data_IF_754861861653
#
_entry.id   IF_754861861653
#
_cell.length_a   1.000
_cell.length_b   1.000
_cell.length_c   1.000
_cell.angle_alpha   90.00
_cell.angle_beta   90.00
_cell.angle_gamma   90.00
#
_symmetry.space_group_name_H-M   'P 1'
#
loop_
_entity.id
_entity.type
_entity.pdbx_description
1 polymer ?
#
# COMPACT_ATOMS: atom_id res chain seq x y z
N UNK A 1 -8.89 -2.28 24.82
CA UNK A 1 -7.90 -1.50 24.38
C UNK A 1 -7.63 -0.60 22.82
N UNK A 2 -8.37 0.95 23.14
CA UNK A 2 -8.74 1.66 21.85
C UNK A 2 -7.51 1.87 21.45
N UNK A 3 -7.23 0.64 20.39
CA UNK A 3 -5.97 1.59 19.15
C UNK A 3 -6.49 2.31 17.99
N UNK A 4 -5.43 3.30 17.73
CA UNK A 4 -5.88 4.03 16.33
C UNK A 4 -5.30 3.31 15.29
N UNK A 5 -4.33 2.57 15.56
CA UNK A 5 -3.98 1.90 14.23
C UNK A 5 -2.69 0.57 14.54
N UNK A 6 -2.16 -0.15 13.50
CA UNK A 6 -0.81 -0.60 13.70
C UNK A 6 -0.33 -1.76 12.75
N UNK A 7 0.55 -1.93 13.47
CA UNK A 7 1.49 -2.80 11.90
C UNK A 7 2.22 -3.42 12.81
N UNK A 8 2.47 -4.84 11.72
CA UNK A 8 2.64 -5.96 12.25
C UNK A 8 3.69 -6.48 11.12
N UNK A 9 4.39 -7.40 11.05
CA UNK A 9 4.91 -8.62 10.58
C UNK A 9 4.04 -9.72 9.79
N UNK A 10 3.54 -9.00 8.97
CA UNK A 10 2.60 -10.37 8.20
C UNK A 10 3.53 -11.50 7.34
N UNK A 11 4.47 -11.54 7.05
CA UNK A 11 5.29 -12.77 6.06
C UNK A 11 6.76 -12.55 6.87
N UNK A 12 7.48 -13.29 7.39
CA UNK A 12 7.13 -15.21 7.72
C UNK A 12 6.45 -14.86 8.99
N UNK A 13 6.01 -14.01 9.65
CA UNK A 13 5.61 -14.18 11.38
C UNK A 13 3.95 -14.93 11.37
N UNK A 14 2.89 -14.45 10.46
CA UNK A 14 1.81 -14.52 10.71
C UNK A 14 1.48 -15.86 10.04
N UNK A 15 1.87 -16.01 8.59
CA UNK A 15 2.34 -17.21 8.09
C UNK A 15 2.94 -18.83 8.58
N UNK A 16 3.64 -18.29 9.25
CA UNK A 16 4.12 -19.19 10.37
C UNK A 16 3.72 -20.05 11.42
N UNK A 17 3.27 -19.09 11.85
CA UNK A 17 2.71 -19.44 13.13
C UNK A 17 1.02 -19.72 13.00
N UNK A 18 0.22 -19.31 11.78
CA UNK A 18 -1.22 -19.57 11.82
C UNK A 18 -1.44 -20.18 10.12
N UNK A 19 -0.34 -20.20 9.41
CA UNK A 19 -0.76 -21.22 8.33
C UNK A 19 -1.29 -19.82 7.18
N UNK A 20 -1.85 -18.70 7.59
CA UNK A 20 -2.76 -17.91 6.87
C UNK A 20 -1.69 -16.57 6.54
N UNK A 21 -2.27 -15.91 5.30
CA UNK A 21 -1.55 -14.38 5.41
C UNK A 21 -2.76 -13.41 6.13
N UNK A 22 -2.70 -12.31 6.66
CA UNK A 22 -3.60 -11.42 7.25
C UNK A 22 -4.41 -10.17 6.68
N UNK A 23 -3.71 -10.22 5.27
CA UNK A 23 -4.23 -9.71 4.38
C UNK A 23 -5.89 -9.02 4.52
N UNK A 24 -6.78 -10.35 4.38
CA UNK A 24 -8.28 -9.69 4.64
C UNK A 24 -9.00 -9.16 5.59
N UNK A 25 -8.20 -9.68 7.12
CA UNK A 25 -8.30 -9.13 8.40
C UNK A 25 -7.65 -7.35 8.01
N UNK A 26 -6.68 -7.45 7.63
CA UNK A 26 -5.67 -6.07 7.68
C UNK A 26 -6.46 -5.15 7.19
N UNK A 27 -7.16 -5.17 5.67
CA UNK A 27 -8.23 -4.72 5.31
C UNK A 27 -9.70 -4.39 5.88
N UNK A 28 -10.05 -4.83 6.89
CA UNK A 28 -11.27 -4.74 7.33
C UNK A 28 -11.07 -4.16 8.50
N UNK A 29 -9.78 -4.09 9.30
CA UNK A 29 -9.77 -2.98 10.30
C UNK A 29 -9.31 -1.99 9.30
N UNK A 30 -8.88 -1.72 8.03
CA UNK A 30 -8.36 -0.42 7.81
C UNK A 30 -9.71 0.06 7.02
N UNK A 31 -10.64 -0.92 6.30
CA UNK A 31 -12.35 -0.18 6.00
C UNK A 31 -12.80 0.20 7.07
N UNK A 32 -12.64 -0.22 8.25
CA UNK A 32 -13.02 0.50 10.05
C UNK A 32 -12.46 1.26 10.61
N UNK A 33 -11.48 2.29 9.98
CA UNK A 33 -11.19 3.22 10.30
C UNK A 33 -10.03 3.11 11.13
N UNK A 34 -9.23 1.84 11.27
CA UNK A 34 -8.04 1.74 12.31
C UNK A 34 -6.60 0.95 11.12
N UNK A 35 -6.09 2.09 10.66
CA UNK A 35 -5.17 1.78 9.66
C UNK A 35 -4.58 0.61 10.07
N UNK A 36 -4.43 -0.39 9.07
CA UNK A 36 -3.31 -1.71 9.21
C UNK A 36 -2.45 -1.54 8.24
N UNK A 37 -1.00 -1.53 8.77
CA UNK A 37 0.40 -1.15 7.80
C UNK A 37 0.28 -2.74 7.84
N UNK A 38 1.38 -2.99 6.61
CA UNK A 38 1.95 -4.37 6.55
C UNK A 38 3.22 -4.11 6.52
N UNK A 39 4.07 -5.11 6.81
CA UNK A 39 5.53 -5.48 6.34
C UNK A 39 6.22 -4.75 8.44
N UNK A 40 5.55 -4.49 9.68
CA UNK A 40 5.74 -3.61 10.39
C UNK A 40 6.47 -1.74 9.72
N UNK A 41 6.02 -1.53 9.01
CA UNK A 41 6.12 -0.04 7.91
C UNK A 41 5.12 0.71 9.43
N UNK A 42 5.66 1.18 10.37
CA UNK A 42 5.29 2.32 11.15
C UNK A 42 5.47 3.69 10.88
N UNK A 43 6.22 4.25 9.43
CA UNK A 43 5.92 5.35 9.30
C UNK A 43 5.11 5.45 8.27
N UNK A 44 4.70 4.62 7.64
CA UNK A 44 3.50 4.19 6.43
C UNK A 44 2.39 4.44 7.14
N UNK A 45 2.36 3.38 8.75
CA UNK A 45 0.87 3.84 9.56
C UNK A 45 0.56 5.41 9.94
N UNK A 46 2.06 5.65 10.13
CA UNK A 46 1.85 7.38 10.28
C UNK A 46 0.94 8.05 9.09
N UNK A 47 1.23 7.79 8.15
CA UNK A 47 0.88 8.64 7.32
C UNK A 47 -0.33 8.50 6.82
N UNK A 48 -0.48 7.20 7.20
CA UNK A 48 -2.24 6.17 6.54
C UNK A 48 -2.95 7.25 7.91
N UNK A 49 -2.51 7.09 8.84
CA UNK A 49 -3.34 7.47 10.61
C UNK A 49 -3.62 9.20 9.71
N UNK A 50 -2.55 9.94 9.25
CA UNK A 50 -2.75 11.04 9.29
C UNK A 50 -3.58 11.39 7.90
N UNK A 51 -3.58 10.96 7.00
CA UNK A 51 -5.11 10.84 5.83
C UNK A 51 -5.77 10.50 5.80
N UNK A 52 -6.54 9.18 6.94
CA UNK A 52 -7.49 9.09 7.14
C UNK A 52 -8.25 10.51 8.49
N UNK A 53 -7.24 10.37 9.24
CA UNK A 53 -8.01 12.09 10.28
C UNK A 53 -8.06 12.83 8.98
N UNK A 54 -7.31 13.05 7.73
CA UNK A 54 -7.88 14.63 6.85
C UNK A 54 -8.99 14.38 5.69
N UNK A 55 -9.59 13.16 5.87
CA UNK A 55 -10.51 12.63 5.03
C UNK A 55 -11.41 11.84 5.66
N UNK A 56 -11.52 11.80 6.78
CA UNK A 56 -12.67 10.29 6.91
C UNK A 56 -12.79 9.41 6.25
N UNK A 57 -11.96 9.21 5.25
CA UNK A 57 -11.83 7.72 5.05
C UNK A 57 -10.69 6.48 5.26
N UNK A 58 -11.15 5.11 4.65
CA UNK A 58 -9.58 4.56 5.10
C UNK A 58 -8.46 4.94 4.08
N UNK A 59 -7.44 4.86 4.37
CA UNK A 59 -6.14 4.95 3.87
C UNK A 59 -5.45 3.29 3.44
N UNK A 60 -4.72 3.60 2.45
CA UNK A 60 -3.86 2.13 2.16
C UNK A 60 -2.29 2.71 2.12
N UNK A 61 -1.60 1.58 1.77
CA UNK A 61 0.03 1.30 2.08
C UNK A 61 0.01 0.98 0.67
N UNK A 62 1.32 1.40 -0.09
CA UNK A 62 1.16 1.19 -1.82
C UNK A 62 3.00 1.28 -2.11
N UNK A 63 3.42 -0.02 -2.48
CA UNK A 63 4.74 0.11 -3.34
C UNK A 63 4.45 1.14 -5.07
N UNK A 64 5.48 2.00 -5.02
CA UNK A 64 5.71 3.00 -5.64
C UNK A 64 7.00 2.01 -7.16
N UNK A 65 5.69 0.90 -8.23
CA UNK A 65 6.70 -0.61 -8.59
C UNK A 65 7.68 0.25 -9.82
N UNK A 66 7.05 0.31 -10.49
CA UNK A 66 7.82 0.90 -12.16
C UNK A 66 6.85 1.80 -13.04
N UNK A 67 7.33 2.48 -13.70
CA UNK A 67 6.89 3.41 -14.84
C UNK A 67 6.11 2.59 -15.56
N UNK A 68 4.49 3.22 -15.88
CA UNK A 68 4.01 2.43 -16.86
C UNK A 68 3.87 2.79 -18.24
N UNK A 69 4.81 1.92 -19.51
CA UNK A 69 5.19 2.16 -20.50
C UNK A 69 6.17 2.63 -20.77
N UNK A 70 6.00 4.11 -21.71
CA UNK A 70 6.61 5.07 -22.31
C UNK A 70 6.02 6.45 -21.42
N UNK A 71 5.20 6.60 -20.72
CA UNK A 71 4.57 7.86 -20.39
C UNK A 71 5.77 8.11 -18.78
N UNK A 72 6.47 9.46 -19.25
CA UNK A 72 7.05 9.69 -17.82
C UNK A 72 6.09 10.20 -16.74
N UNK A 73 5.05 10.27 -16.66
CA UNK A 73 4.18 10.58 -15.54
C UNK A 73 3.18 9.38 -15.15
N UNK A 74 3.36 8.42 -15.63
CA UNK A 74 2.96 7.20 -15.15
C UNK A 74 3.34 6.08 -14.28
N UNK A 75 2.90 6.06 -13.35
CA UNK A 75 3.65 5.05 -13.06
C UNK A 75 2.64 3.64 -12.38
N UNK A 76 3.22 1.97 -12.26
CA UNK A 76 2.22 0.90 -11.41
C UNK A 76 2.21 1.53 -9.93
N UNK A 77 1.32 0.93 -9.24
CA UNK A 77 1.40 1.26 -7.65
C UNK A 77 0.49 -0.35 -7.64
N UNK A 78 1.35 -0.58 -6.26
CA UNK A 78 1.22 -2.41 -6.22
C UNK A 78 1.19 -2.79 -4.69
N UNK A 79 0.78 -3.72 -4.14
CA UNK A 79 1.06 -3.97 -3.05
C UNK A 79 0.58 -5.59 -3.20
N UNK A 80 1.12 -6.73 -2.08
CA UNK A 80 0.64 -7.76 -1.90
C UNK A 80 -0.72 -8.19 -1.54
N UNK A 81 -1.31 -7.44 -0.74
CA UNK A 81 -2.69 -6.37 -0.77
C UNK A 81 -3.10 -6.56 0.53
N UNK A 82 -3.40 -5.66 1.15
CA UNK A 82 -4.53 -5.65 2.68
C UNK A 82 -5.30 -4.19 2.70
N UNK A 83 -4.99 -4.24 0.92
CA UNK A 83 -5.93 -2.79 0.62
C UNK A 83 -7.31 -2.55 1.58
N UNK A 84 -8.23 -1.80 1.96
CA UNK A 84 -9.69 -1.63 2.04
C UNK A 84 -10.22 -1.58 0.85
N UNK A 85 -11.52 -2.55 1.27
CA UNK A 85 -12.30 -3.39 0.21
C UNK A 85 -12.79 -1.99 -0.96
N UNK A 86 -13.26 -0.96 0.12
CA UNK A 86 -13.76 0.28 -0.81
C UNK A 86 -12.55 1.05 -1.92
N UNK A 87 -11.44 0.58 -2.02
CA UNK A 87 -10.34 0.98 -2.97
C UNK A 87 -10.87 0.45 -3.68
N UNK A 88 -11.15 -0.97 -4.38
CA UNK A 88 -11.22 -1.14 -5.28
C UNK A 88 -12.44 -1.77 -6.52
N UNK A 89 -12.11 -1.59 -7.42
CA UNK A 89 -13.47 -2.06 -8.56
C UNK A 89 -14.36 -3.31 -8.24
N UNK A 90 -13.09 -4.05 -7.78
CA UNK A 90 -14.05 -5.46 -7.91
C UNK A 90 -12.57 -6.11 -6.95
N UNK A 91 -12.87 -7.25 -6.33
CA UNK A 91 -12.06 -7.60 -5.47
C UNK A 91 -12.54 -8.94 -4.63
N UNK A 92 -11.53 -9.93 -4.69
CA UNK A 92 -11.82 -11.13 -4.28
C UNK A 92 -10.63 -11.82 -3.24
N UNK A 93 -10.46 -12.70 -2.26
CA UNK A 93 -9.70 -13.11 -1.77
C UNK A 93 -9.23 -14.59 -2.11
N UNK A 94 -7.95 -14.53 -2.04
CA UNK A 94 -6.98 -15.69 -2.33
C UNK A 94 -5.74 -16.42 -2.01
N UNK A 95 -5.45 -16.88 -2.02
CA UNK A 95 -3.57 -17.95 -1.88
C UNK A 95 -3.27 -16.45 -2.24
N UNK A 96 -1.50 -16.31 -1.86
CA UNK A 96 -0.70 -15.16 -1.90
C UNK A 96 -0.09 -16.10 -3.02
N UNK A 97 0.47 -15.47 -4.25
CA UNK A 97 1.17 -15.72 -5.18
C UNK A 97 2.14 -15.95 -5.07
N UNK A 98 2.95 -14.61 -4.16
CA UNK A 98 4.71 -14.73 -4.05
C UNK A 98 4.66 -16.09 -2.67
N UNK A 99 4.07 -15.90 -1.79
CA UNK A 99 4.09 -17.34 -0.68
C UNK A 99 3.32 -18.39 -0.94
N UNK A 100 2.47 -19.20 -2.19
CA UNK A 100 2.49 -20.20 -2.78
C UNK A 100 3.67 -20.31 -3.45
N UNK A 101 4.19 -19.92 -4.10
CA UNK A 101 5.53 -20.30 -4.98
C UNK A 101 6.44 -21.03 -3.83
N UNK A 102 6.70 -20.29 -2.64
CA UNK A 102 7.69 -20.61 -1.50
C UNK A 102 7.47 -21.54 -0.51
N UNK A 103 6.12 -21.61 -0.22
CA UNK A 103 5.77 -22.24 0.47
C UNK A 103 4.27 -23.44 0.85
N UNK A 104 3.61 -23.10 -0.65
CA UNK A 104 2.73 -23.88 -0.74
C UNK A 104 0.99 -23.12 -0.66
N UNK A 105 0.09 -23.83 -1.10
CA UNK A 105 -1.32 -23.00 -1.31
C UNK A 105 -1.80 -23.20 0.22
N UNK A 106 -1.41 -24.09 0.77
CA UNK A 106 -2.24 -24.89 2.38
C UNK A 106 -1.49 -23.32 3.26
N UNK A 107 -0.56 -22.97 3.16
CA UNK A 107 -0.25 -22.21 3.87
C UNK A 107 -0.22 -20.23 3.39
N UNK A 108 -0.67 -20.13 2.50
CA UNK A 108 -0.90 -18.87 2.08
C UNK A 108 -2.40 -17.95 1.44
N UNK A 109 -3.29 -18.75 2.06
CA UNK A 109 -4.43 -18.45 1.77
C UNK A 109 -4.94 -17.03 2.61
N UNK A 110 -5.75 -16.03 2.29
CA UNK A 110 -6.25 -14.65 2.92
C UNK A 110 -5.34 -13.35 2.35
N UNK A 111 -4.86 -13.48 1.42
CA UNK A 111 -4.89 -12.57 0.28
C UNK A 111 -6.00 -11.61 -0.08
N UNK A 112 -6.07 -10.17 -0.42
CA UNK A 112 -6.99 -9.94 -1.23
C UNK A 112 -6.68 -9.66 -2.74
N UNK A 113 -7.05 -9.64 -3.96
CA UNK A 113 -6.63 -9.41 -5.22
C UNK A 113 -7.90 -8.32 -5.84
N UNK A 114 -6.95 -7.37 -6.48
CA UNK A 114 -8.34 -6.27 -7.41
C UNK A 114 -7.46 -5.22 -7.96
N UNK A 115 -8.16 -4.61 -8.65
CA UNK A 115 -8.21 -3.56 -9.29
C UNK A 115 -8.49 -2.22 -8.50
N UNK A 116 -7.73 -1.38 -8.43
CA UNK A 116 -7.94 -0.19 -7.77
C UNK A 116 -8.93 0.80 -8.74
N UNK A 117 -9.72 1.63 -8.10
CA UNK A 117 -10.57 2.60 -8.78
C UNK A 117 -9.62 3.52 -9.37
N UNK A 118 -10.48 3.87 -10.06
CA UNK A 118 -10.00 5.46 -11.23
C UNK A 118 -10.26 6.14 -10.27
N UNK A 119 -9.57 7.21 -9.59
CA UNK A 119 -9.99 8.40 -8.62
C UNK A 119 -9.20 9.41 -8.48
N UNK A 120 -9.18 10.97 -8.07
CA UNK A 120 -8.18 11.30 -7.73
C UNK A 120 -7.42 11.10 -6.03
N UNK A 121 -6.31 11.52 -6.18
CA UNK A 121 -5.40 10.66 -5.06
C UNK A 121 -4.79 11.44 -4.56
N UNK A 122 -4.20 11.35 -2.99
CA UNK A 122 -3.01 12.17 -2.38
C UNK A 122 -2.31 11.05 -1.66
N UNK A 123 -1.21 11.00 -2.21
CA UNK A 123 0.54 10.22 -1.74
C UNK A 123 0.56 10.95 -0.38
N UNK A 124 0.79 10.35 0.53
CA UNK A 124 1.62 11.02 1.75
C UNK A 124 3.10 9.79 2.68
N UNK A 125 4.12 10.50 2.30
CA UNK A 125 5.14 9.63 2.93
C UNK A 125 5.49 10.40 4.14
N UNK A 126 5.87 9.77 4.67
CA UNK A 126 6.39 9.99 6.69
C UNK A 126 7.92 9.47 6.86
N UNK A 127 8.47 9.99 6.96
CA UNK A 127 10.01 9.50 7.15
C UNK A 127 10.84 10.28 8.13
N UNK A 128 11.49 9.67 9.16
CA UNK A 128 12.44 10.58 10.14
C UNK A 128 13.93 10.13 9.06
N UNK A 129 14.53 11.48 9.46
CA UNK A 129 15.65 11.96 8.84
C UNK A 129 16.65 11.53 10.29
N UNK A 130 17.29 10.69 10.56
CA UNK A 130 18.10 9.91 11.65
C UNK A 130 19.66 10.74 11.64
N UNK A 131 20.18 11.48 10.54
CA UNK A 131 21.13 12.32 10.32
C UNK A 131 20.82 13.73 10.69
N UNK A 132 19.48 14.18 10.92
CA UNK A 132 19.46 15.55 11.89
C UNK A 132 18.17 15.67 12.37
N UNK A 133 17.80 14.25 12.90
CA UNK A 133 17.20 14.20 14.08
C UNK A 133 15.56 14.83 13.46
N UNK A 134 15.35 14.71 12.44
CA UNK A 134 14.03 15.64 12.47
C UNK A 134 12.64 14.74 11.67
N UNK A 135 11.97 15.16 11.69
CA UNK A 135 10.75 14.22 10.86
C UNK A 135 10.74 15.16 9.41
N UNK A 136 10.67 14.05 8.20
CA UNK A 136 10.51 14.57 7.07
C UNK A 136 8.53 14.06 6.52
N UNK A 137 8.27 14.46 5.33
CA UNK A 137 7.10 14.39 4.65
C UNK A 137 6.95 14.75 3.24
N UNK A 138 6.86 14.23 2.30
CA UNK A 138 6.79 14.33 1.31
C UNK A 138 4.91 13.91 0.91
N UNK A 139 4.29 15.18 0.03
CA UNK A 139 3.25 15.17 0.09
C UNK A 139 3.08 14.85 -1.55
N UNK A 140 2.06 14.25 -2.59
CA UNK A 140 2.00 14.09 -3.54
C UNK A 140 0.40 13.82 -4.28
N UNK A 141 0.15 14.63 -5.02
CA UNK A 141 -1.28 14.49 -5.55
C UNK A 141 -1.17 13.91 -7.29
N UNK A 142 -2.35 13.19 -7.33
CA UNK A 142 -2.34 11.83 -8.15
C UNK A 142 -3.33 11.95 -9.09
N UNK A 143 -3.46 11.17 -9.91
CA UNK A 143 -5.05 10.27 -10.28
C UNK A 143 -4.78 9.49 -10.90
N UNK A 144 -5.38 8.07 -9.89
CA UNK A 144 -5.36 6.52 -10.88
C UNK A 144 -6.11 6.52 -12.02
N UNK A 145 -5.80 5.89 -13.14
CA UNK A 145 -6.37 5.61 -14.30
C UNK A 145 -7.02 4.36 -14.57
N UNK A 146 -7.43 4.36 -15.44
CA UNK A 146 -8.08 3.14 -16.12
C UNK A 146 -7.36 2.37 -17.13
N UNK A 147 -6.14 2.48 -17.40
CA UNK A 147 -4.91 2.03 -17.94
C UNK A 147 -4.89 0.57 -17.65
N UNK A 148 -4.68 -0.30 -18.65
CA UNK A 148 -5.25 -1.82 -18.46
C UNK A 148 -3.63 -2.38 -17.66
N UNK A 149 -3.60 -3.14 -16.36
CA UNK A 149 -2.08 -3.77 -16.09
C UNK A 149 -2.80 -5.32 -15.84
N UNK A 150 -2.24 -6.52 -16.27
CA UNK A 150 -2.36 -7.82 -16.50
C UNK A 150 -1.64 -8.21 -15.15
N UNK A 151 -1.61 -8.12 -13.56
CA UNK A 151 -0.87 -8.46 -12.61
C UNK A 151 -2.21 -9.09 -11.11
N UNK A 152 -1.30 -9.64 -10.76
CA UNK A 152 -1.87 -9.78 -9.23
C UNK A 152 -1.25 -8.46 -8.22
N UNK A 153 -1.79 -9.23 -6.69
CA UNK A 153 -2.66 -7.78 -5.66
C UNK A 153 -3.37 -7.08 -6.03
N UNK A 154 -3.00 -5.87 -4.91
CA UNK A 154 -3.50 -4.19 -5.05
C UNK A 154 -3.30 -3.85 -5.86
N UNK A 155 -3.72 -3.23 -7.00
CA UNK A 155 -2.97 -2.77 -8.35
C UNK A 155 -3.69 -1.35 -8.78
N UNK A 156 -3.06 -0.30 -9.40
CA UNK A 156 -3.44 0.29 -10.06
C UNK A 156 -2.30 1.38 -10.97
N UNK A 157 -2.79 2.41 -12.10
CA UNK A 157 -1.73 3.07 -12.75
C UNK A 157 -1.91 4.19 -12.46
N UNK A 158 -1.35 5.20 -11.91
CA UNK A 158 -1.29 6.23 -10.93
C UNK A 158 -0.68 6.96 -12.38
N UNK A 159 -1.41 8.65 -12.36
CA UNK A 159 -0.69 9.66 -13.13
C UNK A 159 -0.92 10.43 -12.04
N UNK A 160 1.15 11.06 -11.88
CA UNK A 160 1.73 12.26 -11.12
C UNK A 160 2.08 13.05 -12.46
N UNK A 161 1.57 14.45 -11.88
CA UNK A 161 2.28 15.55 -12.74
C UNK A 161 3.94 15.43 -12.43
N UNK A 162 5.18 15.60 -13.37
CA UNK A 162 6.60 15.69 -12.96
C UNK A 162 6.57 14.89 -12.39
N UNK A 163 6.06 13.44 -12.35
CA UNK A 163 6.90 12.34 -11.61
C UNK A 163 7.94 12.07 -11.86
N UNK A 164 8.62 12.79 -12.47
CA UNK A 164 10.57 11.86 -12.86
C UNK A 164 11.00 12.92 -11.53
N UNK A 165 10.93 14.52 -11.62
CA UNK A 165 11.48 15.13 -10.57
C UNK A 165 10.82 14.78 -9.22
N UNK A 166 9.31 14.34 -8.55
CA UNK A 166 9.35 13.91 -7.59
C UNK A 166 9.82 12.80 -7.03
N UNK A 167 10.18 12.07 -8.26
CA UNK A 167 11.30 10.54 -8.04
C UNK A 167 12.68 11.02 -7.67
N UNK A 168 12.68 12.15 -8.31
CA UNK A 168 14.80 12.33 -7.94
C UNK A 168 14.68 13.47 -6.59
N UNK A 169 13.49 13.82 -6.03
CA UNK A 169 13.15 14.36 -4.79
C UNK A 169 13.29 13.29 -3.61
N UNK A 170 12.46 11.79 -3.79
CA UNK A 170 12.53 10.78 -3.03
C UNK A 170 13.99 9.81 -3.15
N UNK A 171 14.74 9.71 -3.93
CA UNK A 171 16.02 9.06 -4.12
C UNK A 171 16.71 10.16 -3.11
N UNK A 172 16.95 11.85 -3.99
CA UNK A 172 18.01 12.51 -3.34
C UNK A 172 17.97 12.61 -1.67
N UNK A 173 16.67 13.12 -1.42
CA UNK A 173 16.09 13.56 -0.02
C UNK A 173 15.92 11.88 0.66
N UNK A 174 16.23 10.88 0.65
CA UNK A 174 16.46 9.97 1.31
C UNK A 174 14.93 9.02 1.86
N UNK A 175 13.80 9.08 1.11
CA UNK A 175 12.62 8.63 1.39
C UNK A 175 12.68 7.25 0.86
N UNK A 176 12.75 6.22 2.31
CA UNK A 176 12.43 4.88 1.89
C UNK A 176 11.09 4.50 1.10
#
# INVERSE_FOLDING_TARGET
NELDGFAFQCWPSIQDNFGIVPCAIMSMFSEGLVPAACEVDISGLVGMYILQLATDTPSAILDWNNNYGDDPNKMVLFHCSNLPKSFFKDTKMTIHPIISDLKGDDLSFGAIQGRIKSEPCTLLRIETDDLYGEIKALLVEGNYTDDLLDTFGGYGVIDIPNLQDVLKVLCKEGFA
#
